data_IF_426834494420
#
_entry.id   IF_426834494420
#
_cell.length_a   1.000
_cell.length_b   1.000
_cell.length_c   1.000
_cell.angle_alpha   90.00
_cell.angle_beta   90.00
_cell.angle_gamma   90.00
#
_symmetry.space_group_name_H-M   'P 1'
#
loop_
_entity.id
_entity.type
_entity.pdbx_description
1 polymer ?
#
# COMPACT_ATOMS: atom_id res chain seq x y z
N UNK A 1 0.49 -6.97 -16.56
CA UNK A 1 -0.95 -7.42 -15.99
C UNK A 1 -1.56 -6.12 -15.18
N UNK A 2 -3.19 -5.84 -15.27
CA UNK A 2 -3.77 -4.70 -14.59
C UNK A 2 -4.55 -5.89 -13.68
N UNK A 3 -5.03 -5.40 -12.52
CA UNK A 3 -6.31 -6.52 -11.77
C UNK A 3 -6.50 -5.30 -11.18
N UNK A 4 -8.54 -5.23 -11.14
CA UNK A 4 -9.44 -4.12 -10.56
C UNK A 4 -9.93 -4.80 -9.42
N UNK A 5 -9.73 -4.73 -7.59
CA UNK A 5 -10.29 -5.32 -6.62
C UNK A 5 -11.51 -4.17 -6.56
N UNK A 6 -12.65 -4.99 -6.28
CA UNK A 6 -13.43 -4.04 -5.52
C UNK A 6 -14.13 -4.84 -4.18
N UNK A 7 -13.35 -4.49 -3.17
CA UNK A 7 -14.24 -4.91 -1.56
C UNK A 7 -15.26 -4.96 -1.71
N UNK A 8 -16.33 -5.83 -1.85
CA UNK A 8 -17.26 -5.66 -1.28
C UNK A 8 -18.06 -6.99 0.30
N UNK A 9 -17.01 -7.59 0.68
CA UNK A 9 -16.84 -8.46 1.41
C UNK A 9 -16.14 -8.06 3.28
N UNK A 10 -16.64 -8.52 4.10
CA UNK A 10 -15.97 -7.71 5.35
C UNK A 10 -14.83 -9.05 5.62
N UNK A 11 -15.30 -10.31 4.84
CA UNK A 11 -13.87 -11.00 5.22
C UNK A 11 -12.67 -11.28 4.37
N UNK A 12 -13.27 -10.26 3.33
CA UNK A 12 -11.62 -10.61 2.86
C UNK A 12 -11.20 -8.82 2.46
N UNK A 13 -9.81 -9.01 2.21
CA UNK A 13 -9.03 -7.93 2.00
C UNK A 13 -8.07 -7.87 1.01
N UNK A 14 -8.50 -7.61 -0.26
CA UNK A 14 -7.54 -8.02 -1.69
C UNK A 14 -6.71 -6.67 -1.57
N UNK A 15 -6.63 -5.17 -0.44
CA UNK A 15 -5.64 -4.23 -0.39
C UNK A 15 -4.73 -5.57 0.66
N UNK A 16 -5.12 -5.46 1.89
CA UNK A 16 -4.04 -6.31 3.09
C UNK A 16 -3.15 -7.64 1.99
N UNK A 17 -4.22 -8.23 1.35
CA UNK A 17 -3.49 -9.53 1.11
C UNK A 17 -2.37 -8.88 -0.30
N UNK A 18 -2.61 -8.05 -1.25
CA UNK A 18 -1.82 -7.44 -2.07
C UNK A 18 -0.42 -6.52 -1.61
N UNK A 19 -0.90 -5.79 -0.19
CA UNK A 19 0.24 -5.26 0.65
C UNK A 19 0.97 -6.07 1.15
N UNK A 20 0.35 -7.66 1.71
CA UNK A 20 1.44 -8.20 2.34
C UNK A 20 2.45 -9.05 1.07
N UNK A 21 1.91 -9.26 0.08
CA UNK A 21 2.45 -9.84 -0.98
C UNK A 21 3.89 -9.32 -1.72
N UNK A 22 3.52 -7.78 -1.23
CA UNK A 22 4.15 -6.68 -1.78
C UNK A 22 5.77 -6.58 -0.39
N UNK A 23 5.53 -6.64 0.55
CA UNK A 23 6.25 -6.89 1.66
C UNK A 23 7.20 -8.36 1.99
N UNK A 24 6.31 -9.21 1.23
CA UNK A 24 7.01 -10.44 1.43
C UNK A 24 7.79 -10.77 0.26
N UNK A 25 7.88 -10.05 -0.89
CA UNK A 25 8.59 -10.48 -1.51
C UNK A 25 9.90 -10.03 -1.76
N UNK A 26 11.10 -11.65 -2.34
CA UNK A 26 12.23 -11.62 -1.34
C UNK A 26 13.15 -10.75 -2.79
N UNK A 27 12.79 -10.19 -4.24
CA UNK A 27 13.46 -9.76 -4.98
C UNK A 27 13.32 -8.06 -4.97
N UNK A 28 12.45 -7.19 -4.04
CA UNK A 28 12.81 -6.10 -4.10
C UNK A 28 13.56 -5.54 -2.97
N UNK A 29 14.14 -4.04 -3.26
CA UNK A 29 15.19 -3.30 -3.05
C UNK A 29 14.78 -2.29 -1.88
N UNK A 30 13.46 -2.12 -2.40
CA UNK A 30 12.66 -1.09 -1.85
C UNK A 30 11.19 -1.12 -2.19
N UNK A 31 10.46 -0.91 -0.73
CA UNK A 31 9.25 -0.59 -1.22
C UNK A 31 8.52 1.21 -0.70
N UNK A 32 7.47 1.58 -1.37
CA UNK A 32 7.15 2.74 -1.02
C UNK A 32 5.52 2.64 -0.81
N UNK A 33 5.07 2.96 0.06
CA UNK A 33 3.59 3.19 1.00
C UNK A 33 3.51 4.62 1.42
N UNK A 34 2.42 4.84 0.89
CA UNK A 34 1.33 6.13 1.11
C UNK A 34 0.51 6.09 1.44
N UNK A 35 -0.25 6.59 2.56
CA UNK A 35 -1.86 6.40 2.98
C UNK A 35 -2.37 7.81 3.28
N UNK A 36 -2.74 8.37 3.30
CA UNK A 36 -4.03 9.27 3.46
C UNK A 36 -3.93 9.26 5.84
N UNK A 37 -4.29 7.85 5.57
CA UNK A 37 -4.61 7.70 7.69
C UNK A 37 -4.36 6.35 7.53
N UNK A 38 -3.61 6.57 8.98
CA UNK A 38 -2.67 5.03 9.53
C UNK A 38 -3.39 4.68 10.88
N UNK A 39 -4.07 3.75 10.94
CA UNK A 39 -4.56 3.32 12.59
C UNK A 39 -4.19 2.58 13.16
N UNK A 40 -3.57 3.26 14.11
CA UNK A 40 -2.56 2.27 15.27
C UNK A 40 -2.56 3.38 16.48
N UNK A 41 -4.16 2.80 17.37
CA UNK A 41 -4.51 2.61 18.77
C UNK A 41 -4.76 1.41 19.38
N UNK A 42 -5.36 1.94 20.30
CA UNK A 42 -5.59 0.63 21.24
C UNK A 42 -6.67 -0.15 20.49
N UNK A 43 -7.62 0.16 19.83
CA UNK A 43 -8.85 -0.48 19.00
C UNK A 43 -8.52 -1.32 17.45
N UNK A 44 -7.09 -0.94 17.39
CA UNK A 44 -6.72 -1.58 15.54
C UNK A 44 -5.59 -0.91 15.55
N UNK A 45 -4.85 -1.97 15.43
CA UNK A 45 -3.08 -1.74 14.90
C UNK A 45 -3.06 -2.40 13.68
N UNK A 46 -2.62 -1.95 12.86
CA UNK A 46 -2.33 -2.02 11.22
C UNK A 46 -1.03 -2.59 11.29
N UNK A 47 -0.12 -2.41 12.24
CA UNK A 47 1.67 -3.27 12.20
C UNK A 47 1.12 -4.09 12.48
N UNK A 48 0.54 -4.37 13.87
CA UNK A 48 0.50 -5.79 14.37
C UNK A 48 -0.69 -6.80 13.85
N UNK A 49 -1.46 -6.27 12.74
CA UNK A 49 -2.30 -7.34 12.43
C UNK A 49 -1.02 -8.20 11.61
N UNK A 50 -0.52 -7.78 10.68
CA UNK A 50 0.18 -9.04 9.65
C UNK A 50 1.46 -8.04 9.40
N UNK A 51 1.33 -6.92 9.60
CA UNK A 51 2.73 -6.24 8.50
C UNK A 51 3.87 -6.18 9.44
N UNK A 52 3.91 -6.18 10.74
CA UNK A 52 5.46 -6.40 11.26
C UNK A 52 6.00 -7.94 10.63
N UNK A 53 4.86 -8.48 10.92
CA UNK A 53 5.15 -9.96 10.92
C UNK A 53 5.78 -10.69 9.84
N UNK A 54 5.20 -10.14 8.80
CA UNK A 54 5.67 -10.53 7.61
C UNK A 54 7.00 -9.38 6.55
N UNK A 55 7.24 -8.84 7.25
CA UNK A 55 8.48 -7.78 6.90
C UNK A 55 9.52 -8.48 7.84
N UNK A 56 9.50 -9.12 8.86
CA UNK A 56 10.50 -9.59 9.48
C UNK A 56 10.70 -11.39 9.09
N UNK A 57 9.59 -11.77 8.53
CA UNK A 57 9.96 -12.98 7.64
C UNK A 57 10.52 -13.12 6.21
N UNK A 58 10.51 -11.58 5.51
CA UNK A 58 11.02 -11.60 4.41
C UNK A 58 12.50 -12.34 4.62
N UNK A 59 13.08 -12.80 3.64
CA UNK A 59 14.10 -13.46 3.74
C UNK A 59 15.35 -12.46 3.25
N UNK A 60 14.97 -11.50 2.96
CA UNK A 60 16.18 -10.15 2.94
C UNK A 60 15.67 -9.46 3.88
N UNK A 61 14.86 -9.17 5.06
CA UNK A 61 14.71 -8.70 6.25
C UNK A 61 16.12 -7.96 6.26
N UNK A 62 16.01 -6.57 6.77
CA UNK A 62 17.23 -5.65 6.77
C UNK A 62 17.97 -5.26 5.49
N UNK A 63 17.66 -5.70 4.38
CA UNK A 63 18.03 -5.02 2.61
C UNK A 63 16.99 -4.30 2.26
N UNK A 64 15.81 -4.53 2.59
CA UNK A 64 14.73 -3.77 2.10
C UNK A 64 14.59 -2.10 2.78
N UNK A 65 14.79 -1.53 1.67
CA UNK A 65 14.64 0.16 2.09
C UNK A 65 12.95 0.45 1.79
N UNK A 66 12.06 0.96 3.47
CA UNK A 66 11.01 1.59 2.88
C UNK A 66 11.05 2.79 3.20
N UNK A 67 10.03 3.26 2.41
CA UNK A 67 9.77 4.83 2.41
C UNK A 67 7.68 5.17 2.93
N UNK A 68 8.15 5.52 3.74
CA UNK A 68 6.40 5.52 4.56
C UNK A 68 6.10 7.20 4.07
N UNK A 69 5.19 7.35 3.51
CA UNK A 69 4.12 8.76 3.48
C UNK A 69 3.31 8.83 3.81
N UNK A 70 3.02 9.88 4.77
CA UNK A 70 1.77 10.20 5.52
C UNK A 70 1.31 11.47 4.92
N UNK A 71 0.20 12.29 5.18
CA UNK A 71 -0.19 13.67 5.64
C UNK A 71 -2.01 14.11 5.76
N UNK A 72 -2.84 13.06 5.87
CA UNK A 72 -3.86 13.25 5.88
C UNK A 72 -4.09 13.80 7.56
N UNK A 73 -3.65 14.93 8.05
CA UNK A 73 -3.64 15.36 9.42
C UNK A 73 -5.18 16.43 9.17
N UNK A 74 -5.50 17.13 8.26
CA UNK A 74 -6.34 18.38 8.91
C UNK A 74 -7.76 18.05 8.63
N UNK A 75 -8.39 16.74 8.78
CA UNK A 75 -9.81 16.22 8.37
C UNK A 75 -10.47 16.54 9.69
N UNK A 76 -11.36 16.96 10.06
CA UNK A 76 -12.18 17.60 10.72
C UNK A 76 -13.59 16.26 10.63
N UNK A 77 -14.23 15.67 11.75
CA UNK A 77 -15.35 14.88 11.57
C UNK A 77 -16.51 15.51 12.70
N UNK A 78 -17.31 16.09 12.42
CA UNK A 78 -18.57 16.52 13.01
C UNK A 78 -17.79 17.96 14.40
N UNK A 79 -16.80 18.47 13.82
CA UNK A 79 -16.29 19.63 14.88
C UNK A 79 -15.14 18.88 15.97
N UNK A 80 -14.93 17.71 15.61
CA UNK A 80 -13.73 16.68 16.35
C UNK A 80 -12.21 16.13 15.18
N UNK A 81 -11.63 16.90 15.07
CA UNK A 81 -10.53 16.84 14.89
C UNK A 81 -10.15 14.97 14.71
N UNK A 82 -9.88 14.24 14.33
CA UNK A 82 -9.41 12.91 14.66
C UNK A 82 -7.95 12.49 14.57
N UNK A 83 -7.10 11.73 15.64
CA UNK A 83 -5.84 12.00 15.84
C UNK A 83 -5.21 10.96 15.06
N UNK A 84 -5.20 11.80 13.54
CA UNK A 84 -4.54 11.19 12.67
C UNK A 84 -2.98 11.07 12.52
N UNK A 85 -2.42 12.02 12.85
CA UNK A 85 -1.38 12.72 12.94
C UNK A 85 -0.43 11.92 14.13
N UNK A 86 -0.86 11.05 15.65
CA UNK A 86 -0.24 10.37 16.82
C UNK A 86 -0.73 9.02 16.20
N UNK A 87 -1.90 8.53 15.54
CA UNK A 87 -1.61 7.10 15.44
C UNK A 87 -0.60 6.88 14.02
N UNK A 88 -0.48 8.46 13.14
CA UNK A 88 0.88 8.00 12.50
C UNK A 88 2.36 8.19 12.96
N UNK A 89 2.41 8.57 14.14
CA UNK A 89 3.77 8.51 15.17
C UNK A 89 3.36 7.12 15.39
N UNK A 90 2.15 6.42 16.13
CA UNK A 90 2.70 5.11 16.45
C UNK A 90 2.96 4.37 15.37
N UNK A 91 2.60 4.43 14.32
CA UNK A 91 2.58 3.23 13.13
C UNK A 91 4.48 3.13 12.78
N UNK A 92 4.43 4.49 12.84
CA UNK A 92 6.24 4.30 12.58
C UNK A 92 6.68 3.83 13.71
N UNK A 93 6.99 4.37 15.03
CA UNK A 93 7.23 3.90 16.34
C UNK A 93 7.16 1.92 16.59
N UNK A 94 6.00 1.94 15.96
CA UNK A 94 5.62 0.68 15.95
C UNK A 94 6.44 -0.16 15.15
N UNK A 95 6.98 0.22 13.96
CA UNK A 95 7.96 -0.17 12.84
C UNK A 95 9.20 -0.12 13.65
N UNK A 96 9.96 1.25 13.88
CA UNK A 96 10.94 1.13 14.51
C UNK A 96 11.21 0.60 15.67
N UNK A 97 10.55 0.03 16.80
CA UNK A 97 10.17 -0.59 17.70
C UNK A 97 10.86 -1.86 17.68
N UNK A 98 10.12 -2.59 16.38
CA UNK A 98 10.42 -4.18 15.84
C UNK A 98 11.94 -4.00 14.85
N UNK A 99 12.86 -2.54 15.10
CA UNK A 99 14.03 -2.71 13.91
C UNK A 99 13.54 -3.20 12.54
N UNK A 100 12.59 -2.36 12.35
CA UNK A 100 12.41 -2.31 10.63
C UNK A 100 12.78 -0.57 10.48
N UNK A 101 14.06 -0.56 9.57
CA UNK A 101 14.30 0.45 9.32
C UNK A 101 13.61 1.31 8.09
N UNK A 102 12.98 2.43 7.88
CA UNK A 102 12.45 3.11 7.55
C UNK A 102 12.69 4.65 6.82
N UNK A 103 12.46 5.29 6.34
CA UNK A 103 12.48 6.75 5.51
C UNK A 103 10.90 6.80 5.54
N UNK A 104 11.04 8.33 6.47
CA UNK A 104 9.32 8.54 6.41
C UNK A 104 9.18 10.36 5.90
N UNK A 105 8.02 10.35 5.32
CA UNK A 105 8.21 12.09 4.93
C UNK A 105 6.04 12.20 4.99
N UNK A 106 6.21 13.55 5.04
CA UNK A 106 4.93 14.20 5.28
C UNK A 106 4.31 15.15 3.89
N UNK A 107 3.46 15.42 3.89
CA UNK A 107 2.97 16.17 2.68
C UNK A 107 3.49 17.46 3.42
N UNK A 108 3.52 18.54 2.87
CA UNK A 108 3.46 19.63 3.58
C UNK A 108 2.32 20.71 4.00
N UNK A 109 1.49 20.53 3.29
CA UNK A 109 -0.32 20.78 3.51
C UNK A 109 -0.62 20.10 4.61
N UNK A 110 -0.57 18.89 4.72
CA UNK A 110 -1.38 18.07 5.19
C UNK A 110 -2.55 17.36 4.65
N UNK A 111 -2.69 17.19 3.66
CA UNK A 111 -3.40 17.08 2.62
C UNK A 111 -3.30 15.71 2.17
N UNK A 112 -2.50 14.86 2.25
CA UNK A 112 -2.36 14.10 1.44
C UNK A 112 -3.07 12.87 1.59
N UNK A 113 -4.22 12.36 0.08
CA UNK A 113 -5.24 11.56 0.48
C UNK A 113 -4.79 10.86 -0.30
N UNK A 114 -3.93 10.26 -1.50
CA UNK A 114 -3.41 8.95 -2.18
C UNK A 114 -2.86 8.44 -1.26
N UNK A 115 -3.70 6.72 -2.04
CA UNK A 115 -3.17 5.52 -1.58
C UNK A 115 -2.72 4.85 -2.25
N UNK A 116 -1.26 5.25 -2.38
CA UNK A 116 -0.25 4.08 -3.59
C UNK A 116 0.60 3.03 -2.00
N UNK A 117 1.04 1.95 -2.74
CA UNK A 117 2.11 1.09 -2.94
C UNK A 117 2.96 0.79 -4.23
N UNK A 118 4.09 0.83 -3.61
CA UNK A 118 4.98 0.51 -4.65
C UNK A 118 6.33 -0.30 -4.62
N UNK A 119 6.62 -1.74 -5.03
CA UNK A 119 7.56 -2.79 -4.56
C UNK A 119 8.30 -2.32 -5.97
N UNK A 120 9.62 -1.87 -5.66
CA UNK A 120 10.33 -1.97 -6.43
C UNK A 120 11.90 -2.91 -6.17
N UNK A 121 12.47 -3.18 -8.16
CA UNK A 121 13.69 -4.15 -7.91
C UNK A 121 14.84 -2.95 -8.61
N UNK A 122 15.98 -3.19 -8.14
CA UNK A 122 17.02 -2.33 -9.06
C UNK A 122 16.58 -0.54 -9.08
N UNK A 123 15.33 -0.33 -7.93
CA UNK A 123 15.39 1.02 -8.27
C UNK A 123 14.28 0.70 -9.44
N UNK A 124 13.98 -0.21 -9.87
CA UNK A 124 12.54 -0.14 -10.76
C UNK A 124 11.78 -0.45 -10.53
N UNK A 125 9.94 -0.19 -11.02
CA UNK A 125 9.13 -0.35 -10.14
C UNK A 125 8.52 -1.51 -11.02
N UNK A 126 8.36 -2.67 -9.90
CA UNK A 126 7.57 -3.87 -10.51
C UNK A 126 6.40 -4.16 -10.46
N UNK A 127 6.23 -3.50 -9.68
CA UNK A 127 4.12 -3.73 -8.94
C UNK A 127 3.88 -2.15 -8.28
N UNK A 128 2.47 -1.62 -8.49
CA UNK A 128 2.12 -1.39 -7.66
C UNK A 128 0.30 -1.39 -7.04
N UNK A 129 0.12 -0.94 -6.35
CA UNK A 129 -1.27 -0.82 -6.00
C UNK A 129 -2.01 0.62 -5.82
N UNK A 130 -3.22 1.03 -6.30
CA UNK A 130 -3.50 2.33 -6.48
C UNK A 130 -4.88 2.46 -6.16
N UNK A 131 -5.52 2.94 -5.29
CA UNK A 131 -6.85 3.00 -5.47
C UNK A 131 -7.24 3.77 -3.95
N UNK A 132 -8.61 3.26 -3.34
CA UNK A 132 -9.13 3.97 -1.76
C UNK A 132 -8.71 3.77 -0.82
N UNK A 133 -7.93 1.97 -0.56
CA UNK A 133 -7.74 2.13 0.73
C UNK A 133 -6.57 2.38 1.27
N UNK A 134 -6.85 2.89 2.57
CA UNK A 134 -6.26 3.45 3.26
C UNK A 134 -5.73 2.18 4.16
N UNK A 135 -4.36 2.75 5.18
CA UNK A 135 -4.01 1.46 6.20
C UNK A 135 -4.89 2.18 7.37
N UNK A 136 -6.00 1.86 7.65
CA UNK A 136 -6.98 1.16 9.01
C UNK A 136 -7.75 0.43 9.04
N UNK A 137 -8.22 0.02 9.95
CA UNK A 137 -8.84 -1.34 9.89
C UNK A 137 -10.15 -1.31 9.22
N UNK A 138 -10.66 -0.30 8.42
CA UNK A 138 -12.10 -0.60 7.70
C UNK A 138 -11.62 -1.12 6.15
N UNK A 139 -10.87 -0.48 6.14
CA UNK A 139 -9.72 -0.95 4.45
C UNK A 139 -8.78 -1.98 4.12
N UNK A 140 -8.57 -2.02 5.88
CA UNK A 140 -6.89 -3.64 5.40
C UNK A 140 -7.43 -4.58 6.28
N UNK A 141 -8.19 -4.66 7.25
CA UNK A 141 -8.53 -5.58 8.23
C UNK A 141 -9.52 -6.25 7.42
N UNK A 142 -9.42 -8.02 8.02
CA UNK A 142 -10.42 -9.04 7.54
C UNK A 142 -11.15 -9.20 8.61
N UNK A 143 -12.62 -9.70 9.00
CA UNK A 143 -13.01 -10.07 10.56
C UNK A 143 -13.28 -8.63 11.28
N UNK A 144 -13.24 -7.64 10.85
CA UNK A 144 -13.56 -6.68 11.22
C UNK A 144 -14.71 -6.23 11.43
N UNK A 145 -15.45 -5.88 13.03
CA UNK A 145 -16.85 -5.13 12.79
C UNK A 145 -17.42 -4.43 11.65
N UNK A 146 -16.71 -3.52 10.73
CA UNK A 146 -16.96 -2.82 9.98
C UNK A 146 -15.92 -2.40 9.27
N UNK A 147 -16.57 -2.44 7.97
CA UNK A 147 -15.24 -2.72 6.59
C UNK A 147 -15.84 -1.62 6.00
N UNK A 148 -14.86 -0.67 4.87
CA UNK A 148 -15.40 0.05 3.70
C UNK A 148 -15.33 -0.73 2.23
N UNK A 149 -16.19 -0.37 1.02
CA UNK A 149 -16.29 -0.43 0.26
C UNK A 149 -15.45 -0.03 -0.86
N UNK A 150 -13.94 -0.77 -0.91
CA UNK A 150 -13.03 0.33 -1.25
C UNK A 150 -12.68 -0.65 -2.88
N UNK A 151 -11.78 0.20 -3.74
CA UNK A 151 -11.44 -0.29 -4.95
C UNK A 151 -10.10 -0.12 -5.58
N UNK A 152 -9.22 -1.71 -5.70
CA UNK A 152 -7.62 -1.05 -5.90
C UNK A 152 -7.26 -1.36 -7.14
N UNK A 153 -6.45 -0.82 -7.90
CA UNK A 153 -6.07 -1.26 -8.99
C UNK A 153 -4.61 -1.85 -8.66
N UNK A 154 -4.23 -2.80 -8.91
CA UNK A 154 -2.82 -3.76 -9.04
C UNK A 154 -2.22 -3.67 -10.45
N UNK A 155 -1.40 -2.86 -10.49
CA UNK A 155 -0.26 -2.86 -12.11
C UNK A 155 1.24 -3.42 -11.56
N UNK A 156 0.73 -4.85 -12.44
CA UNK A 156 2.25 -5.98 -12.08
C UNK A 156 2.47 -6.16 -13.41
N UNK A 157 4.34 -5.66 -13.65
CA UNK A 157 5.01 -5.94 -14.85
C UNK A 157 4.38 -7.76 -15.20
N UNK A 158 4.61 -8.36 -16.22
CA UNK A 158 4.55 -9.43 -16.63
C UNK A 158 6.17 -10.60 -16.53
N UNK A 159 6.08 -10.93 -15.05
CA UNK A 159 6.92 -11.04 -15.07
C UNK A 159 6.91 -13.03 -14.10
N UNK A 160 7.08 -14.21 -14.86
CA UNK A 160 6.89 -15.52 -14.20
C UNK A 160 6.76 -15.46 -12.40
N UNK A 161 7.84 -14.95 -12.05
CA UNK A 161 8.61 -14.90 -10.45
C UNK A 161 7.17 -14.18 -9.78
N UNK A 162 7.08 -12.74 -10.14
CA UNK A 162 6.14 -12.03 -9.51
C UNK A 162 4.78 -12.26 -9.90
N UNK A 163 4.06 -12.79 -11.01
CA UNK A 163 3.06 -13.48 -11.39
C UNK A 163 2.47 -14.95 -10.36
N UNK A 164 3.66 -15.54 -10.18
CA UNK A 164 3.43 -16.91 -9.18
C UNK A 164 3.34 -16.50 -7.72
N UNK A 165 4.24 -14.94 -7.35
CA UNK A 165 3.94 -14.68 -6.16
C UNK A 165 2.70 -14.27 -5.44
N UNK A 166 2.65 -13.20 -6.08
CA UNK A 166 1.15 -12.22 -6.28
C UNK A 166 -0.39 -13.36 -6.68
N UNK A 167 0.24 -14.27 -7.20
CA UNK A 167 -1.14 -15.27 -7.67
C UNK A 167 -2.90 -14.36 -7.93
N UNK A 168 -2.30 -13.17 -8.98
CA UNK A 168 -3.82 -12.78 -8.46
C UNK A 168 -5.15 -13.01 -9.40
N UNK A 169 -4.75 -14.40 -10.09
CA UNK A 169 -5.97 -15.65 -10.08
C UNK A 169 -6.45 -15.92 -9.15
N UNK A 170 -5.77 -16.67 -8.17
CA UNK A 170 -6.60 -17.03 -6.59
C UNK A 170 -7.37 -16.24 -6.35
N UNK A 171 -7.92 -14.78 -6.32
CA UNK A 171 -9.04 -14.28 -6.24
C UNK A 171 -10.04 -14.21 -6.97
N UNK A 172 -9.99 -15.07 -8.38
CA UNK A 172 -10.86 -14.96 -9.31
C UNK A 172 -11.57 -16.07 -8.76
N UNK A 173 -13.26 -16.28 -8.85
CA UNK A 173 -14.09 -17.01 -8.78
C UNK A 173 -14.98 -17.22 -9.67
N UNK A 174 -15.01 -18.18 -10.38
CA UNK A 174 -16.03 -18.49 -11.14
C UNK A 174 -17.10 -17.94 -10.98
N UNK A 175 -18.20 -16.94 -11.91
CA UNK A 175 -19.55 -17.09 -11.97
C UNK A 175 -19.72 -15.67 -10.78
N UNK A 176 -18.41 -15.44 -9.87
CA UNK A 176 -18.63 -13.90 -9.24
C UNK A 176 -18.14 -12.77 -10.21
N UNK A 177 -19.49 -12.47 -10.15
CA UNK A 177 -19.13 -10.90 -11.04
C UNK A 177 -18.88 -10.03 -10.36
N UNK A 178 -18.63 -9.38 -9.16
CA UNK A 178 -17.59 -8.94 -7.91
C UNK A 178 -16.20 -9.46 -7.83
N UNK A 179 -15.88 -10.85 -8.69
CA UNK A 179 -14.36 -11.06 -8.25
C UNK A 179 -13.57 -10.35 -9.25
N UNK A 180 -12.36 -10.11 -8.58
CA UNK A 180 -11.68 -9.01 -8.98
C UNK A 180 -11.40 -9.22 -10.82
N UNK A 181 -11.26 -8.17 -11.58
CA UNK A 181 -11.17 -8.07 -13.23
C UNK A 181 -9.71 -8.17 -13.22
N UNK A 182 -9.17 -9.38 -13.95
CA UNK A 182 -7.81 -9.72 -14.53
C UNK A 182 -8.00 -9.45 -15.74
N UNK A 183 -7.05 -8.14 -16.74
CA UNK A 183 -6.80 -7.45 -18.05
C UNK A 183 -5.33 -7.47 -18.34
N UNK A 184 -4.90 -7.49 -19.32
CA UNK A 184 -4.12 -7.06 -19.68
C UNK A 184 -4.04 -5.89 -20.52
N UNK A 185 -2.74 -5.30 -20.52
CA UNK A 185 -2.51 -4.24 -21.62
C UNK A 185 -2.14 -4.27 -22.84
N UNK A 186 -3.24 -3.81 -23.60
CA UNK A 186 -3.02 -3.74 -24.70
C UNK A 186 -1.82 -2.68 -25.24
N UNK A 187 -1.40 -3.13 -25.96
CA UNK A 187 0.11 -2.64 -25.94
C UNK A 187 0.34 -2.13 -27.70
N UNK A 188 -0.66 -2.54 -28.52
CA UNK A 188 -1.21 -2.25 -29.79
C UNK A 188 -2.04 -0.27 -29.75
N UNK A 189 -2.79 -0.42 -28.43
CA UNK A 189 -3.41 0.87 -28.75
C UNK A 189 -2.28 1.85 -28.23
N UNK A 190 -2.06 2.79 -28.89
CA UNK A 190 -1.18 3.93 -28.48
C UNK A 190 -1.01 4.43 -27.50
N UNK A 191 -0.78 4.19 -26.32
CA UNK A 191 0.07 4.87 -24.67
C UNK A 191 0.82 4.71 -24.42
N UNK A 192 1.50 5.12 -23.22
CA UNK A 192 2.82 5.23 -22.70
C UNK A 192 2.84 3.73 -22.18
N UNK A 193 4.01 3.19 -22.16
CA UNK A 193 4.15 1.28 -21.91
C UNK A 193 3.67 1.44 -20.20
N UNK A 194 3.48 0.48 -19.84
CA UNK A 194 3.15 0.28 -18.11
C UNK A 194 4.50 0.67 -16.96
N UNK A 195 5.68 0.22 -17.46
CA UNK A 195 6.90 0.81 -16.59
C UNK A 195 6.95 2.10 -16.89
N UNK A 196 7.05 2.97 -17.97
CA UNK A 196 7.14 4.26 -18.04
C UNK A 196 6.16 4.41 -16.95
N UNK A 197 4.92 4.20 -16.89
CA UNK A 197 3.67 5.15 -16.43
C UNK A 197 4.22 4.66 -14.86
N UNK A 198 4.72 3.12 -14.45
CA UNK A 198 4.83 3.05 -12.74
C UNK A 198 6.68 3.89 -12.37
N UNK A 199 6.85 4.60 -13.40
CA UNK A 199 7.85 5.16 -13.41
C UNK A 199 7.48 6.37 -13.09
N UNK A 200 6.54 7.03 -14.15
CA UNK A 200 6.02 8.48 -13.64
C UNK A 200 5.24 8.68 -12.33
N UNK A 201 4.44 7.80 -11.93
CA UNK A 201 3.81 7.53 -11.05
C UNK A 201 5.04 7.79 -9.62
N UNK A 202 6.08 6.57 -9.93
CA UNK A 202 7.14 7.00 -9.16
C UNK A 202 7.89 8.44 -8.37
N UNK A 203 8.11 8.52 -9.80
CA UNK A 203 8.77 10.10 -9.76
C UNK A 203 8.20 11.25 -8.64
N UNK A 204 6.88 11.20 -9.26
CA UNK A 204 5.74 11.98 -8.73
C UNK A 204 5.73 12.14 -7.33
N UNK A 205 5.85 10.65 -6.40
CA UNK A 205 5.86 10.42 -5.45
C UNK A 205 7.02 10.97 -4.43
N UNK A 206 8.22 10.41 -5.29
CA UNK A 206 9.68 10.59 -4.75
C UNK A 206 10.48 12.09 -4.97
N UNK A 207 10.27 12.61 -5.61
CA UNK A 207 10.90 13.95 -6.49
C UNK A 207 9.86 15.37 -6.39
N UNK A 208 8.69 14.55 -5.71
CA UNK A 208 7.69 15.85 -5.94
C UNK A 208 8.07 17.08 -4.73
N UNK A 209 8.16 18.21 -4.84
CA UNK A 209 8.55 19.10 -4.04
C UNK A 209 7.36 18.95 -2.93
N UNK A 210 6.47 18.66 -2.89
CA UNK A 210 5.52 18.98 -1.65
C UNK A 210 5.61 17.72 -0.39
N UNK A 211 6.67 17.34 -0.51
CA UNK A 211 7.56 16.48 0.34
C UNK A 211 8.53 16.99 1.24
N UNK A 212 7.88 17.08 2.45
CA UNK A 212 9.08 16.93 4.02
C UNK A 212 9.51 15.78 4.83
N UNK A 213 11.08 15.78 4.76
CA UNK A 213 11.71 14.64 5.51
C UNK A 213 10.52 14.74 7.13
N UNK A 214 10.13 13.52 7.39
CA UNK A 214 9.69 13.74 8.68
C UNK A 214 10.92 12.95 9.86
N UNK A 215 11.08 13.56 11.00
CA UNK A 215 12.37 13.22 11.91
C UNK A 215 11.80 12.94 13.36
N UNK A 216 10.70 13.14 13.61
CA UNK A 216 10.02 13.64 14.71
C UNK A 216 10.07 12.24 15.25
N UNK A 217 10.64 10.69 15.66
CA UNK A 217 10.02 9.56 16.38
C UNK A 217 11.39 9.36 16.83
#
# INVERSE_FOLDING_TARGET
MISIALRTDLNISYFKQNILSILSYPDFDSVVICSGYFQENNKYSVTGDEIVKTILANPNFGKISYTIIGGNFGYTFRGVKPDWHNQFDSFLNSLKTNGISFNAFLERRRKWHAKIAIGLQEKTPKVAIIGSSNFTAPAYSENHNTYNVECDIILLLKEKQLENHFNLQSFVTADNPLSPIIANIDFDFNQPDLLERLQAINRELMDGENLEEYTDF
#
